data_IF_149839915208
#
_entry.id   IF_149839915208
#
_cell.length_a   1.000
_cell.length_b   1.000
_cell.length_c   1.000
_cell.angle_alpha   90.00
_cell.angle_beta   90.00
_cell.angle_gamma   90.00
#
_symmetry.space_group_name_H-M   'P 1'
#
loop_
_entity.id
_entity.type
_entity.pdbx_description
1 polymer ?
#
# COMPACT_ATOMS: atom_id res chain seq x y z
N UNK A 1 5.00 17.82 -21.47
CA UNK A 1 4.26 18.14 -19.91
C UNK A 1 5.70 17.33 -19.40
N UNK A 2 6.33 17.97 -18.59
CA UNK A 2 7.14 17.19 -17.61
C UNK A 2 6.87 16.82 -16.10
N UNK A 3 7.57 15.81 -15.49
CA UNK A 3 6.57 15.61 -14.15
C UNK A 3 8.11 15.53 -13.63
N UNK A 4 8.21 16.05 -12.22
CA UNK A 4 9.34 15.77 -11.20
C UNK A 4 8.66 15.36 -10.10
N UNK A 5 9.12 13.42 -10.37
CA UNK A 5 8.78 12.43 -8.74
C UNK A 5 10.52 12.32 -7.97
N UNK A 6 9.75 12.54 -6.59
CA UNK A 6 10.51 12.47 -5.74
C UNK A 6 10.34 11.38 -4.38
N UNK A 7 10.85 10.11 -4.84
CA UNK A 7 10.63 9.20 -3.60
C UNK A 7 11.56 8.50 -3.11
N UNK A 8 11.92 8.41 -2.23
CA UNK A 8 13.40 7.77 -1.70
C UNK A 8 12.45 6.74 -0.41
N UNK A 9 13.52 5.66 -0.54
CA UNK A 9 13.40 3.68 -0.25
C UNK A 9 14.48 3.97 0.79
N UNK A 10 14.75 2.55 1.14
CA UNK A 10 15.34 2.19 1.96
C UNK A 10 15.21 0.91 3.07
N UNK A 11 16.18 1.06 3.66
CA UNK A 11 16.26 -0.22 4.92
C UNK A 11 15.43 0.04 5.84
N UNK A 12 15.26 1.46 6.24
CA UNK A 12 14.56 2.23 7.58
C UNK A 12 13.65 2.46 6.86
N UNK A 13 13.11 3.28 5.46
CA UNK A 13 12.07 3.70 5.18
C UNK A 13 11.18 3.11 5.14
N UNK A 14 11.71 1.70 4.48
CA UNK A 14 10.68 0.70 3.32
C UNK A 14 10.80 0.91 2.16
N UNK A 15 10.74 0.35 0.93
CA UNK A 15 10.24 0.77 -0.37
C UNK A 15 8.81 0.63 -1.05
N UNK A 16 7.47 1.05 0.07
CA UNK A 16 5.99 1.30 -0.28
C UNK A 16 6.03 2.79 -0.98
N UNK A 17 6.68 3.93 -0.96
CA UNK A 17 6.63 4.96 -1.23
C UNK A 17 7.27 5.14 -2.90
N UNK A 18 8.42 4.48 -3.20
CA UNK A 18 9.44 4.30 -3.91
C UNK A 18 8.28 3.39 -5.56
N UNK A 19 7.78 1.90 -4.85
CA UNK A 19 7.30 0.61 -5.42
C UNK A 19 5.98 1.89 -6.02
N UNK A 20 4.97 2.40 -5.06
CA UNK A 20 3.77 3.39 -5.18
C UNK A 20 3.92 4.09 -6.58
N UNK A 21 4.99 5.29 -6.46
CA UNK A 21 5.57 6.48 -7.71
C UNK A 21 6.61 5.47 -8.88
N UNK A 22 6.51 4.46 -8.63
CA UNK A 22 7.03 3.40 -10.04
C UNK A 22 5.89 3.38 -11.31
N UNK A 23 4.85 2.83 -9.79
CA UNK A 23 3.72 2.71 -10.53
C UNK A 23 2.84 3.56 -11.02
N UNK A 24 2.75 5.01 -10.64
CA UNK A 24 2.37 5.79 -11.24
C UNK A 24 3.00 6.57 -11.94
N UNK A 25 4.34 6.00 -12.75
CA UNK A 25 4.96 6.79 -13.26
C UNK A 25 5.01 6.03 -14.67
N UNK A 26 4.54 4.19 -14.74
CA UNK A 26 4.21 3.55 -15.55
C UNK A 26 2.86 4.03 -16.35
N UNK A 27 1.58 4.43 -15.41
CA UNK A 27 0.80 5.01 -15.91
C UNK A 27 1.08 6.06 -16.81
N UNK A 28 1.80 7.15 -16.03
CA UNK A 28 1.73 8.38 -17.10
C UNK A 28 2.90 8.47 -18.13
N UNK A 29 3.59 7.99 -18.15
CA UNK A 29 5.09 7.61 -19.08
C UNK A 29 4.37 7.57 -20.33
N UNK A 30 2.85 7.82 -20.56
CA UNK A 30 2.93 7.88 -22.13
C UNK A 30 2.11 9.01 -22.70
N UNK A 31 1.89 9.59 -21.84
CA UNK A 31 1.70 11.24 -21.75
C UNK A 31 2.71 12.32 -21.73
N UNK A 32 3.68 11.60 -20.83
CA UNK A 32 5.00 12.73 -19.69
C UNK A 32 6.13 12.27 -19.96
N UNK A 33 7.06 13.25 -20.27
CA UNK A 33 8.49 12.55 -19.62
C UNK A 33 8.52 13.11 -18.32
N UNK A 34 9.03 11.86 -17.81
CA UNK A 34 9.23 11.59 -16.17
C UNK A 34 10.52 11.54 -15.76
N UNK A 35 11.11 12.14 -14.90
CA UNK A 35 12.84 12.42 -13.86
C UNK A 35 12.19 12.15 -12.94
N UNK A 36 12.90 10.97 -11.88
CA UNK A 36 12.75 10.29 -10.63
C UNK A 36 13.67 11.23 -10.15
N UNK A 37 13.73 11.81 -8.80
CA UNK A 37 14.68 12.25 -7.48
C UNK A 37 14.61 11.30 -6.64
N UNK A 38 15.51 11.17 -6.16
CA UNK A 38 15.70 9.88 -5.14
C UNK A 38 16.90 10.19 -4.25
N UNK A 39 17.34 9.01 -3.47
CA UNK A 39 18.35 8.33 -2.73
C UNK A 39 19.42 7.29 -3.01
N UNK A 40 20.09 7.30 -2.76
CA UNK A 40 21.44 6.43 -3.61
C UNK A 40 20.71 4.43 -3.55
N UNK A 41 19.65 4.10 -2.55
CA UNK A 41 19.57 3.03 -1.95
C UNK A 41 18.22 2.53 -2.68
N UNK A 42 17.54 4.00 -3.83
CA UNK A 42 16.30 3.74 -4.61
C UNK A 42 16.91 3.96 -6.14
N UNK A 43 18.07 4.21 -6.45
CA UNK A 43 18.09 4.63 -7.89
C UNK A 43 17.86 3.38 -8.89
N UNK A 44 18.59 2.46 -8.30
CA UNK A 44 18.57 1.15 -9.31
C UNK A 44 17.11 0.27 -9.09
N UNK A 45 16.64 0.51 -8.27
CA UNK A 45 14.95 -0.65 -8.42
C UNK A 45 14.21 1.00 -9.36
N UNK A 46 14.70 1.87 -9.25
CA UNK A 46 13.74 2.74 -10.67
C UNK A 46 14.68 3.32 -11.99
N UNK A 47 15.51 2.55 -11.91
CA UNK A 47 16.51 2.26 -13.52
C UNK A 47 15.62 2.10 -14.40
N UNK A 48 15.24 2.56 -15.59
CA UNK A 48 14.67 2.11 -16.49
C UNK A 48 14.61 2.94 -18.20
N UNK A 49 14.73 2.70 -19.08
CA UNK A 49 14.99 3.35 -20.22
C UNK A 49 13.59 4.57 -20.54
N UNK A 50 12.55 4.19 -19.46
CA UNK A 50 11.63 5.18 -20.23
C UNK A 50 11.27 6.58 -19.28
N UNK A 51 11.95 6.41 -18.49
CA UNK A 51 12.40 8.05 -17.48
C UNK A 51 14.10 8.07 -17.03
N UNK A 52 14.29 9.66 -16.67
CA UNK A 52 15.61 9.56 -16.02
C UNK A 52 15.40 9.20 -14.51
N UNK A 53 16.62 9.28 -13.62
CA UNK A 53 16.64 9.11 -12.42
C UNK A 53 17.78 10.08 -12.00
N UNK A 54 17.74 10.80 -11.13
CA UNK A 54 18.57 11.81 -10.39
C UNK A 54 18.42 11.53 -9.22
N UNK A 55 19.77 11.11 -8.14
CA UNK A 55 20.09 10.90 -6.55
C UNK A 55 20.23 12.15 -6.35
N UNK A 56 19.36 12.51 -5.47
CA UNK A 56 19.66 13.94 -4.96
C UNK A 56 21.37 13.88 -4.07
N UNK A 57 21.84 15.50 -4.36
CA UNK A 57 23.12 15.46 -3.58
C UNK A 57 22.94 16.14 -2.42
N UNK A 58 23.83 15.16 -1.37
CA UNK A 58 23.82 15.55 0.30
C UNK A 58 23.65 17.21 0.47
N UNK A 59 24.73 17.80 0.19
CA UNK A 59 24.40 19.32 -0.17
C UNK A 59 23.96 20.45 -0.82
N UNK A 60 23.08 21.02 -0.65
CA UNK A 60 22.70 22.12 -1.13
C UNK A 60 21.93 21.75 -2.26
N UNK A 61 21.04 20.45 -1.61
CA UNK A 61 19.62 19.96 -2.48
C UNK A 61 19.01 20.45 -2.82
N UNK A 62 18.36 22.00 -2.01
CA UNK A 62 17.44 22.73 -2.91
C UNK A 62 17.69 23.48 -3.68
N UNK A 63 18.81 23.83 -3.41
CA UNK A 63 19.50 24.43 -4.58
C UNK A 63 19.65 24.25 -6.19
N UNK A 64 20.28 22.53 -5.91
CA UNK A 64 20.66 22.20 -7.00
C UNK A 64 18.86 21.23 -6.91
N UNK A 65 17.80 21.15 -6.68
CA UNK A 65 16.47 20.90 -7.41
C UNK A 65 15.90 21.87 -7.73
N UNK A 66 16.01 22.96 -7.31
CA UNK A 66 15.20 24.03 -8.03
C UNK A 66 16.08 24.54 -9.27
N UNK A 67 16.85 24.16 -9.95
CA UNK A 67 17.94 24.62 -10.76
C UNK A 67 17.36 23.48 -12.16
N UNK A 68 17.10 22.64 -11.34
CA UNK A 68 16.40 21.09 -12.24
C UNK A 68 15.19 21.42 -13.00
N UNK A 69 14.91 22.42 -11.81
CA UNK A 69 12.75 22.44 -11.91
C UNK A 69 13.01 23.12 -12.71
N UNK A 70 13.76 24.66 -12.91
CA UNK A 70 13.77 25.70 -13.97
C UNK A 70 14.69 25.21 -15.38
N UNK A 71 15.92 24.37 -15.19
CA UNK A 71 16.70 24.10 -16.56
C UNK A 71 15.66 23.11 -17.26
N UNK A 72 15.10 22.09 -16.79
CA UNK A 72 13.81 21.05 -17.40
C UNK A 72 12.98 21.59 -17.45
N UNK A 73 12.51 22.77 -17.22
CA UNK A 73 11.01 23.23 -17.18
C UNK A 73 10.27 22.27 -16.70
N UNK A 74 9.72 21.67 -15.66
CA UNK A 74 9.15 20.51 -14.78
C UNK A 74 7.67 21.35 -14.33
N UNK A 75 6.87 20.77 -14.86
CA UNK A 75 5.34 21.32 -15.27
C UNK A 75 4.70 20.99 -13.30
N UNK A 76 4.97 19.75 -13.60
CA UNK A 76 3.99 18.94 -11.94
C UNK A 76 5.82 17.99 -11.15
N UNK A 77 4.97 18.65 -10.08
CA UNK A 77 5.89 17.86 -8.77
C UNK A 77 5.60 17.06 -7.97
N UNK A 78 5.71 15.78 -8.11
CA UNK A 78 4.71 14.79 -7.08
C UNK A 78 5.95 14.66 -6.01
N UNK A 79 5.64 14.44 -4.75
CA UNK A 79 6.47 14.64 -3.63
C UNK A 79 5.54 13.25 -2.88
N UNK A 80 6.42 12.15 -2.79
CA UNK A 80 6.12 10.70 -2.00
C UNK A 80 7.36 10.82 -1.01
N UNK A 81 7.42 11.28 -0.17
CA UNK A 81 8.95 11.35 0.65
C UNK A 81 8.01 11.91 2.27
N UNK A 82 8.96 11.31 3.26
CA UNK A 82 8.25 11.46 4.82
C UNK A 82 9.26 12.72 5.01
N UNK A 83 8.18 14.32 5.12
CA UNK A 83 8.24 15.00 5.57
C UNK A 83 8.85 16.06 4.44
N UNK A 84 7.45 16.60 3.75
CA UNK A 84 8.24 17.54 2.73
C UNK A 84 8.91 18.41 2.60
N UNK A 85 9.73 18.73 2.54
CA UNK A 85 10.50 20.04 2.62
C UNK A 85 10.43 21.66 2.09
N UNK A 86 9.83 21.86 3.18
CA UNK A 86 8.83 23.06 3.35
C UNK A 86 9.56 24.40 2.60
N UNK A 87 10.98 24.81 2.95
CA UNK A 87 11.52 25.31 2.73
C UNK A 87 11.76 25.81 0.95
N UNK A 88 11.77 24.11 0.14
CA UNK A 88 12.13 23.98 -1.01
C UNK A 88 10.50 24.49 -1.48
N UNK A 89 9.75 23.91 -1.42
CA UNK A 89 8.24 24.41 -1.58
C UNK A 89 7.53 25.63 -1.75
N UNK A 90 8.19 26.08 -0.83
CA UNK A 90 7.97 27.84 -0.75
C UNK A 90 9.52 28.36 -1.69
N UNK A 91 10.29 27.65 -2.04
CA UNK A 91 11.00 28.56 -3.26
C UNK A 91 10.72 28.04 -4.42
N UNK A 92 9.86 27.32 -4.37
CA UNK A 92 9.40 26.54 -5.83
C UNK A 92 8.19 27.09 -6.51
N UNK A 93 7.41 27.84 -5.44
CA UNK A 93 6.37 28.03 -4.88
C UNK A 93 6.81 29.97 -5.81
N UNK A 94 7.46 30.53 -5.20
CA UNK A 94 8.03 31.81 -5.23
C UNK A 94 8.63 32.03 -7.20
N UNK A 95 9.43 30.95 -7.32
CA UNK A 95 9.79 30.68 -8.71
C UNK A 95 9.45 30.46 -9.96
N UNK A 96 8.94 29.36 -9.65
CA UNK A 96 8.04 28.49 -10.49
C UNK A 96 6.86 28.86 -11.00
N UNK A 97 6.48 28.34 -11.90
CA UNK A 97 4.56 27.84 -12.40
C UNK A 97 4.46 26.15 -12.28
N UNK A 98 5.40 25.48 -11.47
CA UNK A 98 5.00 24.02 -11.73
C UNK A 98 4.33 23.88 -10.51
N UNK A 99 3.30 23.09 -10.63
CA UNK A 99 2.07 22.28 -10.06
C UNK A 99 2.70 21.30 -8.77
N UNK A 100 2.17 21.34 -7.74
CA UNK A 100 2.97 20.61 -6.51
C UNK A 100 1.47 19.78 -6.05
N UNK A 101 2.28 18.43 -6.08
CA UNK A 101 1.26 17.16 -5.16
C UNK A 101 2.09 16.78 -4.48
N UNK A 102 1.26 16.48 -2.85
CA UNK A 102 2.32 15.84 -2.21
C UNK A 102 1.33 14.27 -1.56
N UNK A 103 1.95 13.74 -1.13
CA UNK A 103 1.11 11.85 -1.15
C UNK A 103 1.16 11.92 0.64
N UNK A 104 0.20 11.31 1.06
CA UNK A 104 0.08 11.03 2.44
C UNK A 104 0.83 12.58 3.37
N UNK A 105 1.03 13.75 2.95
CA UNK A 105 1.39 14.65 4.04
C UNK A 105 0.83 15.00 5.29
N UNK A 106 0.79 15.45 6.13
CA UNK A 106 -0.06 16.23 7.04
C UNK A 106 -0.06 16.99 7.64
N UNK A 107 1.59 17.71 7.27
CA UNK A 107 2.06 18.96 7.94
C UNK A 107 1.64 19.95 7.19
N UNK A 108 0.82 20.59 7.83
CA UNK A 108 0.11 22.10 7.74
C UNK A 108 0.42 23.05 6.56
N UNK A 109 2.00 23.34 6.91
CA UNK A 109 2.90 24.55 5.93
C UNK A 109 3.17 23.83 4.88
N UNK A 110 3.65 22.63 4.65
CA UNK A 110 3.58 21.50 3.81
C UNK A 110 2.56 21.51 2.58
N UNK A 111 1.51 21.73 3.07
CA UNK A 111 0.42 21.39 2.23
C UNK A 111 -0.42 22.86 1.69
N UNK A 112 0.06 24.21 2.69
CA UNK A 112 0.06 25.37 2.61
C UNK A 112 0.83 25.87 0.90
N UNK A 113 1.45 24.76 0.71
CA UNK A 113 2.43 25.02 -0.44
C UNK A 113 2.38 24.15 -1.83
N UNK A 114 1.13 23.37 -1.51
CA UNK A 114 0.43 22.19 -2.43
C UNK A 114 -0.54 22.80 -3.34
N UNK A 115 -0.76 22.50 -4.98
CA UNK A 115 -1.95 22.38 -5.20
C UNK A 115 -2.42 21.18 -5.06
N UNK A 116 -2.48 20.19 -4.61
CA UNK A 116 -3.26 18.87 -4.24
C UNK A 116 -2.43 18.37 -3.06
N UNK A 117 -3.07 17.23 -2.50
CA UNK A 117 -3.06 16.20 -1.56
C UNK A 117 -3.39 15.02 -1.74
N UNK A 118 -2.69 13.72 -2.15
CA UNK A 118 -3.27 12.85 -2.38
C UNK A 118 -3.29 11.66 -1.05
N UNK A 119 -4.30 11.63 -0.46
CA UNK A 119 -3.83 10.55 0.88
C UNK A 119 -4.56 9.02 0.38
N UNK A 120 -4.23 8.06 0.27
CA UNK A 120 -4.89 6.81 -0.04
C UNK A 120 -5.61 6.04 1.28
N UNK A 121 -4.76 6.30 2.56
CA UNK A 121 -5.02 5.78 3.46
C UNK A 121 -6.39 6.14 4.56
N UNK A 122 -7.00 4.93 4.90
CA UNK A 122 -8.23 4.96 5.55
C UNK A 122 -8.44 5.92 7.27
N UNK A 123 -7.54 5.43 7.87
CA UNK A 123 -7.48 5.48 9.09
C UNK A 123 -8.18 6.77 9.72
N UNK A 124 -7.89 7.46 8.91
CA UNK A 124 -7.93 9.43 9.56
C UNK A 124 -8.44 9.91 8.54
N UNK A 125 -9.59 9.61 7.36
CA UNK A 125 -10.64 9.91 6.63
C UNK A 125 -11.38 10.74 7.27
N UNK A 126 -11.17 12.51 6.44
CA UNK A 126 -12.11 13.44 7.27
C UNK A 126 -13.54 13.89 6.30
N UNK A 127 -13.29 13.78 5.22
CA UNK A 127 -14.09 13.81 4.04
C UNK A 127 -13.12 12.96 2.60
N UNK A 128 -13.96 12.54 2.15
CA UNK A 128 -13.06 12.41 0.61
C UNK A 128 -12.75 13.46 0.05
N UNK A 129 -13.32 14.74 -0.25
CA UNK A 129 -12.34 15.91 -0.90
C UNK A 129 -12.76 16.66 -0.21
N UNK A 130 -11.91 17.69 0.22
CA UNK A 130 -12.11 19.39 0.42
C UNK A 130 -10.81 19.62 0.07
N UNK A 131 -10.47 21.21 0.88
CA UNK A 131 -10.18 22.41 0.55
C UNK A 131 -9.33 22.39 1.36
N UNK A 132 -7.85 22.78 1.79
CA UNK A 132 -6.75 22.79 3.08
C UNK A 132 -5.92 23.59 2.36
N UNK A 133 -6.06 25.02 2.70
CA UNK A 133 -4.77 26.37 2.48
C UNK A 133 -5.25 25.95 1.18
N UNK A 134 -4.16 26.28 -0.11
CA UNK A 134 -4.44 25.97 -1.11
C UNK A 134 -4.63 24.93 -1.60
N UNK A 135 -4.21 23.93 -0.96
CA UNK A 135 -4.74 22.39 -1.70
C UNK A 135 -5.91 21.74 -1.55
N UNK A 136 -6.03 21.33 -2.85
CA UNK A 136 -7.64 20.44 -2.86
C UNK A 136 -6.72 19.14 -2.27
N UNK A 137 -7.77 18.64 -1.11
CA UNK A 137 -6.85 17.57 -0.94
C UNK A 137 -8.21 16.25 -1.18
N UNK A 138 -7.33 14.93 -1.27
CA UNK A 138 -8.51 13.81 -1.67
C UNK A 138 -8.02 12.46 -0.96
N UNK A 139 -8.66 12.44 -0.07
CA UNK A 139 -8.63 11.71 1.05
C UNK A 139 -9.34 9.82 0.81
N UNK A 140 -8.76 9.09 1.28
CA UNK A 140 -9.06 7.21 2.07
C UNK A 140 -8.68 6.75 0.30
N UNK A 141 -9.63 5.56 0.34
CA UNK A 141 -9.61 4.26 -0.28
C UNK A 141 -9.67 4.67 -1.93
N UNK A 142 -10.60 5.74 -2.16
CA UNK A 142 -10.86 5.95 -3.79
C UNK A 142 -9.40 6.48 -4.33
N UNK A 143 -8.49 6.76 -3.75
CA UNK A 143 -7.41 7.37 -4.04
C UNK A 143 -5.74 6.44 -3.78
N UNK A 144 -6.24 5.11 -3.46
CA UNK A 144 -5.40 4.31 -2.70
C UNK A 144 -4.67 3.76 -4.40
N UNK A 145 -3.33 3.94 -4.13
CA UNK A 145 -3.00 2.90 -6.20
C UNK A 145 -2.21 1.60 -5.38
N UNK A 146 -3.08 0.85 -5.84
CA UNK A 146 -2.87 -0.46 -6.14
C UNK A 146 -2.51 -0.79 -7.35
N UNK A 147 -1.55 -1.96 -7.41
CA UNK A 147 -1.19 -2.75 -8.31
C UNK A 147 -2.73 -3.01 -9.04
N UNK A 148 -2.42 -2.52 -10.91
CA UNK A 148 -3.91 -3.16 -11.57
C UNK A 148 -4.46 -4.47 -11.79
N UNK A 149 -3.28 -5.58 -11.36
CA UNK A 149 -4.06 -6.74 -11.30
C UNK A 149 -4.69 -7.11 -9.73
N UNK A 150 -5.17 -6.47 -8.90
CA UNK A 150 -6.07 -6.68 -7.81
C UNK A 150 -7.12 -6.15 -8.12
N UNK A 151 -7.29 -4.63 -9.56
CA UNK A 151 -8.83 -4.31 -10.41
C UNK A 151 -8.67 -5.56 -10.95
N UNK A 152 -8.06 -6.02 -11.77
CA UNK A 152 -8.41 -7.20 -12.35
C UNK A 152 -8.88 -8.75 -11.92
N UNK A 153 -8.12 -8.76 -10.97
CA UNK A 153 -8.54 -10.04 -9.57
C UNK A 153 -10.04 -10.00 -9.15
N UNK A 154 -10.48 -8.75 -8.84
CA UNK A 154 -11.65 -8.37 -8.71
C UNK A 154 -13.00 -8.95 -9.67
N UNK A 155 -12.43 -8.16 -10.80
CA UNK A 155 -13.69 -8.28 -11.48
C UNK A 155 -14.64 -9.99 -11.52
N UNK A 156 -13.20 -10.84 -11.45
CA UNK A 156 -13.18 -12.44 -11.86
C UNK A 156 -13.33 -13.15 -10.48
N UNK A 157 -13.43 -12.45 -9.34
CA UNK A 157 -13.30 -12.76 -7.72
C UNK A 157 -14.94 -13.49 -7.38
N UNK A 158 -15.09 -14.42 -6.99
CA UNK A 158 -16.04 -15.33 -6.45
C UNK A 158 -15.69 -16.03 -5.16
N UNK A 159 -16.72 -15.51 -3.98
CA UNK A 159 -16.49 -16.18 -2.71
C UNK A 159 -17.03 -17.13 -3.15
N UNK A 160 -15.91 -18.59 -2.39
CA UNK A 160 -16.81 -19.85 -1.87
C UNK A 160 -17.17 -20.14 -0.68
N UNK A 161 -18.40 -20.83 -0.75
CA UNK A 161 -18.59 -21.43 0.60
C UNK A 161 -18.07 -22.22 1.56
N UNK A 162 -16.83 -23.16 1.00
CA UNK A 162 -16.57 -24.23 1.67
C UNK A 162 -14.72 -22.87 1.59
N UNK A 163 -14.22 -22.79 2.72
CA UNK A 163 -12.92 -22.27 3.17
C UNK A 163 -11.37 -23.58 2.95
N UNK A 164 -11.18 -23.34 1.76
CA UNK A 164 -10.05 -24.01 1.73
C UNK A 164 -8.80 -23.65 1.67
N UNK A 165 -8.67 -22.30 1.28
CA UNK A 165 -7.18 -21.58 0.67
C UNK A 165 -7.26 -20.80 1.39
N UNK A 166 -6.21 -20.82 2.52
CA UNK A 166 -5.87 -19.67 3.32
C UNK A 166 -4.79 -18.79 2.71
N UNK A 167 -4.98 -17.48 2.53
CA UNK A 167 -3.65 -16.82 2.51
C UNK A 167 -3.38 -16.08 3.41
N UNK A 168 -1.89 -16.07 3.96
CA UNK A 168 -1.22 -15.40 5.26
C UNK A 168 -0.39 -14.55 4.62
N UNK A 169 -0.34 -13.08 4.57
CA UNK A 169 0.64 -11.72 4.06
C UNK A 169 0.27 -10.94 5.11
N UNK A 170 1.54 -10.86 6.29
CA UNK A 170 1.76 -10.41 7.22
C UNK A 170 2.51 -8.51 6.91
N UNK A 171 2.82 -8.52 5.31
CA UNK A 171 4.01 -7.55 4.96
C UNK A 171 5.00 -7.97 4.87
N UNK A 172 6.46 -6.70 4.06
CA UNK A 172 7.49 -7.11 3.92
C UNK A 172 8.55 -7.94 4.53
N UNK A 173 8.55 -7.57 6.01
CA UNK A 173 9.41 -7.75 6.96
C UNK A 173 9.06 -8.74 7.96
N UNK A 174 7.81 -8.57 8.59
CA UNK A 174 7.32 -9.31 9.64
C UNK A 174 7.79 -8.85 10.62
N UNK A 175 8.15 -7.71 11.53
CA UNK A 175 9.48 -7.56 12.46
C UNK A 175 8.65 -8.19 13.86
N UNK A 176 7.56 -8.22 14.33
CA UNK A 176 6.54 -8.57 15.19
C UNK A 176 6.51 -10.39 15.07
N UNK A 177 6.96 -11.06 14.30
CA UNK A 177 7.21 -12.48 14.07
C UNK A 177 5.94 -13.17 14.37
N UNK A 178 4.75 -12.41 13.38
CA UNK A 178 3.61 -12.73 13.77
C UNK A 178 3.30 -13.95 12.64
N UNK A 179 4.01 -14.12 11.64
CA UNK A 179 3.68 -15.88 10.85
C UNK A 179 4.00 -17.04 12.11
N UNK A 180 4.85 -16.70 12.86
CA UNK A 180 5.17 -18.12 13.69
C UNK A 180 3.95 -17.82 14.60
N UNK A 181 2.63 -16.74 14.99
CA UNK A 181 1.99 -17.17 15.78
C UNK A 181 0.79 -17.20 15.19
N UNK A 182 0.74 -17.09 13.77
CA UNK A 182 -0.26 -17.87 12.82
C UNK A 182 -0.20 -19.27 13.01
N UNK A 183 1.11 -19.75 12.41
CA UNK A 183 1.58 -21.32 12.56
C UNK A 183 1.32 -22.25 13.70
N UNK A 184 1.51 -21.46 14.86
CA UNK A 184 1.08 -21.81 16.30
C UNK A 184 -0.41 -22.02 16.21
N UNK A 185 -1.46 -20.90 15.85
CA UNK A 185 -2.55 -21.01 16.15
C UNK A 185 -3.32 -22.18 14.66
N UNK A 186 -2.88 -22.24 13.64
CA UNK A 186 -2.89 -23.16 12.52
C UNK A 186 -3.13 -24.37 12.76
N UNK A 187 -1.81 -24.40 13.68
CA UNK A 187 -1.69 -26.13 14.48
C UNK A 187 -2.48 -26.49 15.56
N UNK A 188 -3.19 -25.36 15.92
CA UNK A 188 -4.73 -26.01 17.36
C UNK A 188 -5.62 -26.44 16.52
N UNK A 189 -5.77 -25.78 15.15
CA UNK A 189 -7.07 -25.94 14.46
C UNK A 189 -7.68 -27.49 14.26
N UNK A 190 -8.36 -28.30 14.32
CA UNK A 190 -9.36 -29.47 14.34
C UNK A 190 -9.14 -30.10 13.07
N UNK A 191 -9.67 -29.10 12.20
CA UNK A 191 -9.86 -29.41 10.37
C UNK A 191 -8.62 -28.67 9.66
N UNK A 192 -7.70 -28.43 10.17
CA UNK A 192 -6.07 -28.04 9.69
C UNK A 192 -5.73 -28.63 7.93
N UNK A 193 -6.06 -30.26 8.18
CA UNK A 193 -5.58 -31.27 7.28
C UNK A 193 -6.27 -30.50 5.49
N UNK A 194 -7.97 -30.10 5.74
CA UNK A 194 -8.48 -30.03 4.55
C UNK A 194 -8.15 -28.81 4.14
N UNK A 195 -7.33 -28.09 4.61
CA UNK A 195 -6.71 -26.72 4.64
C UNK A 195 -5.61 -26.39 4.04
N UNK A 196 -5.55 -25.96 2.85
CA UNK A 196 -4.13 -25.14 2.26
C UNK A 196 -3.52 -23.76 2.89
N UNK A 197 -2.71 -23.43 3.05
CA UNK A 197 -2.45 -22.05 4.16
C UNK A 197 -1.34 -21.89 3.07
N UNK A 198 -1.05 -20.67 2.43
CA UNK A 198 0.06 -20.55 1.77
C UNK A 198 0.45 -19.31 2.31
N UNK A 199 1.84 -18.36 3.09
CA UNK A 199 2.54 -18.27 3.71
C UNK A 199 3.63 -17.40 2.44
N UNK A 200 3.16 -16.29 2.56
CA UNK A 200 3.71 -15.15 1.45
C UNK A 200 4.45 -14.29 2.36
N UNK A 201 6.12 -14.43 2.41
CA UNK A 201 6.48 -13.55 2.76
C UNK A 201 7.89 -12.47 2.09
N UNK A 202 7.90 -11.58 2.29
CA UNK A 202 8.61 -10.59 1.54
C UNK A 202 9.73 -10.93 2.16
N UNK A 203 11.15 -10.39 0.72
CA UNK A 203 12.37 -10.04 0.94
C UNK A 203 13.30 -9.70 2.42
N UNK A 204 12.74 -8.96 3.19
CA UNK A 204 13.16 -8.32 4.02
C UNK A 204 12.87 -8.91 5.11
N UNK A 205 11.67 -10.04 4.88
CA UNK A 205 11.85 -10.80 6.21
C UNK A 205 12.66 -11.67 6.51
N UNK A 206 14.11 -11.23 8.26
CA UNK A 206 14.78 -12.15 8.44
C UNK A 206 14.22 -13.25 8.92
N UNK A 207 13.31 -13.90 8.33
CA UNK A 207 12.33 -15.20 9.07
C UNK A 207 11.97 -16.41 8.58
N UNK A 208 11.81 -16.10 6.66
CA UNK A 208 11.86 -16.98 6.15
C UNK A 208 12.68 -18.35 6.10
N UNK A 209 13.73 -18.90 6.61
CA UNK A 209 14.63 -19.89 6.51
C UNK A 209 14.16 -20.83 7.82
N UNK A 210 13.54 -20.07 8.74
CA UNK A 210 13.26 -20.28 10.42
C UNK A 210 11.73 -21.04 9.79
N UNK A 211 10.68 -20.06 8.92
CA UNK A 211 9.45 -20.60 8.88
C UNK A 211 9.29 -21.95 7.84
N UNK A 212 10.46 -21.69 6.48
CA UNK A 212 10.70 -23.53 5.80
C UNK A 212 10.88 -24.41 6.46
N UNK A 213 11.85 -24.39 7.07
CA UNK A 213 12.07 -25.39 8.20
C UNK A 213 10.72 -26.11 9.16
N UNK A 214 9.93 -25.04 9.56
CA UNK A 214 9.00 -25.18 10.43
C UNK A 214 7.79 -26.04 10.07
N UNK A 215 7.26 -25.58 8.98
CA UNK A 215 6.58 -25.85 7.94
C UNK A 215 7.24 -27.30 7.19
N UNK A 216 7.76 -27.73 7.12
CA UNK A 216 8.25 -28.84 6.43
C UNK A 216 7.91 -30.00 5.69
N UNK A 217 7.33 -30.42 7.01
CA UNK A 217 6.61 -31.50 7.32
C UNK A 217 5.84 -31.31 7.86
N UNK A 218 4.54 -30.75 7.16
CA UNK A 218 3.52 -30.10 7.20
C UNK A 218 3.04 -30.04 5.51
N UNK A 219 2.22 -31.24 5.11
CA UNK A 219 1.58 -30.93 3.37
C UNK A 219 0.67 -29.87 2.87
N UNK A 220 -0.31 -29.14 3.80
CA UNK A 220 -0.64 -28.27 3.87
C UNK A 220 -0.45 -27.10 3.88
N UNK A 221 0.83 -26.62 4.69
CA UNK A 221 1.73 -25.28 4.36
C UNK A 221 2.41 -25.29 3.10
N UNK A 222 2.47 -23.88 2.71
CA UNK A 222 3.69 -23.47 1.57
C UNK A 222 3.82 -22.21 1.93
N UNK A 223 5.37 -22.43 1.60
CA UNK A 223 5.55 -20.89 1.46
C UNK A 223 6.29 -20.25 -0.12
N UNK A 224 5.77 -18.98 -0.04
CA UNK A 224 6.08 -18.29 -1.08
C UNK A 224 7.25 -16.95 -0.50
N UNK A 225 8.27 -17.10 -1.16
CA UNK A 225 9.38 -16.28 -0.86
C UNK A 225 9.06 -15.24 -1.69
N UNK A 226 8.89 -13.73 -1.44
CA UNK A 226 8.69 -12.24 -2.47
C UNK A 226 7.91 -13.01 -4.39
N UNK A 227 7.27 -12.13 -4.17
CA UNK A 227 6.39 -12.67 -5.21
C UNK A 227 5.62 -11.31 -5.99
N UNK A 228 5.44 -11.16 -7.24
CA UNK A 228 5.08 -10.18 -8.06
C UNK A 228 3.63 -10.39 -8.72
N UNK A 229 3.21 -11.85 -8.08
CA UNK A 229 1.75 -12.48 -8.43
C UNK A 229 0.84 -12.28 -7.01
N UNK A 230 0.93 -11.44 -6.25
CA UNK A 230 0.13 -11.33 -5.02
C UNK A 230 -1.54 -11.24 -5.66
N UNK A 231 -1.60 -10.52 -6.22
CA UNK A 231 -3.14 -10.74 -6.65
C UNK A 231 -3.82 -11.87 -7.21
N UNK A 232 -2.94 -13.02 -7.72
CA UNK A 232 -3.18 -14.45 -8.43
C UNK A 232 -3.25 -14.90 -6.84
N UNK A 233 -2.41 -15.62 -5.96
CA UNK A 233 -2.64 -15.47 -4.82
C UNK A 233 -3.79 -15.25 -3.92
N UNK A 234 -4.08 -14.05 -3.73
CA UNK A 234 -5.13 -13.68 -3.11
C UNK A 234 -6.51 -13.66 -3.72
N UNK A 235 -6.53 -13.71 -4.92
CA UNK A 235 -7.94 -14.45 -6.16
C UNK A 235 -8.23 -15.75 -5.68
N UNK A 236 -7.16 -16.66 -5.38
CA UNK A 236 -7.20 -18.05 -5.04
C UNK A 236 -8.23 -18.29 -3.87
N UNK A 237 -7.81 -17.06 -2.37
CA UNK A 237 -7.84 -17.32 -1.41
C UNK A 237 -9.69 -17.09 -0.65
N UNK A 238 -9.55 -18.09 0.36
CA UNK A 238 -11.19 -18.21 0.30
C UNK A 238 -11.22 -17.36 1.71
N UNK A 239 -10.09 -16.53 2.36
CA UNK A 239 -9.68 -16.16 3.40
C UNK A 239 -8.27 -16.20 3.71
N UNK A 240 -7.85 -14.98 4.29
CA UNK A 240 -6.17 -14.09 4.37
C UNK A 240 -6.25 -13.72 5.77
N UNK A 241 -5.19 -13.86 6.34
CA UNK A 241 -4.65 -13.40 7.64
C UNK A 241 -3.91 -12.41 6.98
N UNK A 242 -3.83 -10.98 7.30
CA UNK A 242 -3.19 -10.38 6.88
C UNK A 242 -2.74 -9.40 7.97
N UNK A 243 -1.83 -8.10 7.68
CA UNK A 243 -1.22 -6.85 8.74
C UNK A 243 -2.25 -5.66 8.29
N UNK A 244 -2.74 -4.44 9.07
CA UNK A 244 -3.07 -3.55 8.50
C UNK A 244 -2.50 -2.88 7.93
N UNK A 245 -1.55 -3.62 6.53
CA UNK A 245 -0.95 -2.41 5.70
C UNK A 245 -1.34 -2.69 4.12
N UNK A 246 -0.79 -2.40 3.00
CA UNK A 246 -1.05 -2.34 1.86
C UNK A 246 -2.34 -4.24 1.28
N UNK A 247 -1.36 -4.88 2.15
CA UNK A 247 -2.06 -6.16 2.17
C UNK A 247 -3.42 -6.35 2.56
N UNK A 248 -3.75 -5.78 3.13
CA UNK A 248 -5.37 -5.34 3.87
C UNK A 248 -6.32 -4.55 2.47
N UNK A 249 -5.80 -3.73 2.34
CA UNK A 249 -6.51 -2.95 1.10
C UNK A 249 -6.72 -3.63 -0.34
N UNK A 250 -5.43 -4.20 -0.79
CA UNK A 250 -5.45 -5.43 -1.68
C UNK A 250 -6.28 -6.44 -1.31
N UNK A 251 -6.39 -7.23 -0.44
CA UNK A 251 -7.58 -8.26 0.35
C UNK A 251 -8.96 -7.45 -0.28
N UNK A 252 -9.40 -6.36 0.71
CA UNK A 252 -10.68 -5.88 0.66
C UNK A 252 -10.55 -5.30 -0.92
N UNK A 253 -10.20 -5.05 -1.70
CA UNK A 253 -10.14 -5.04 -3.08
C UNK A 253 -10.64 -6.15 -4.17
N UNK A 254 -9.74 -7.01 -3.63
CA UNK A 254 -10.74 -8.22 -4.57
C UNK A 254 -11.88 -8.61 -3.73
N UNK A 255 -12.34 -8.47 -2.48
CA UNK A 255 -13.17 -8.77 -2.06
C UNK A 255 -12.99 -10.25 -0.83
N UNK A 256 -11.62 -10.13 -0.63
CA UNK A 256 -11.23 -11.60 0.32
C UNK A 256 -11.57 -11.56 1.58
N UNK A 257 -12.34 -11.75 2.62
CA UNK A 257 -12.81 -12.22 3.45
C UNK A 257 -11.29 -12.10 4.83
N UNK A 258 -10.91 -11.20 5.35
CA UNK A 258 -9.82 -10.91 5.98
C UNK A 258 -10.13 -11.21 7.71
N UNK A 259 -8.71 -11.45 8.07
CA UNK A 259 -8.40 -11.68 9.96
C UNK A 259 -7.25 -10.64 9.68
N UNK A 260 -7.21 -9.68 10.55
CA UNK A 260 -6.23 -8.67 10.89
C UNK A 260 -5.50 -8.86 11.67
N UNK A 261 -4.05 -8.70 11.58
CA UNK A 261 -3.21 -8.76 12.79
C UNK A 261 -2.36 -7.45 12.76
N UNK A 262 -2.73 -6.44 13.25
CA UNK A 262 -1.74 -5.31 13.09
C UNK A 262 -0.34 -4.93 13.86
N UNK A 263 0.47 -4.81 12.82
CA UNK A 263 1.91 -5.21 13.15
C UNK A 263 2.80 -3.44 13.86
N UNK A 264 1.76 -2.46 13.82
CA UNK A 264 1.97 -1.42 14.76
C UNK A 264 1.03 -0.58 14.97
N UNK A 265 0.95 0.36 15.65
CA UNK A 265 -0.04 1.35 15.89
C UNK A 265 -1.08 1.54 15.16
N UNK A 266 -0.14 2.73 14.15
CA UNK A 266 -1.20 3.24 13.27
C UNK A 266 -1.92 2.57 11.86
N UNK A 267 -1.66 1.27 12.18
CA UNK A 267 -2.27 0.15 11.24
C UNK A 267 -3.74 -0.40 12.40
N UNK A 268 -3.93 0.03 13.64
CA UNK A 268 -4.82 -0.39 14.25
C UNK A 268 -6.11 0.35 13.77
N UNK A 269 -5.64 1.90 13.66
CA UNK A 269 -7.18 2.97 13.13
C UNK A 269 -7.28 2.16 12.08
N UNK A 270 -6.52 1.82 10.93
CA UNK A 270 -7.09 1.72 9.51
C UNK A 270 -7.93 0.16 9.81
N UNK A 271 -7.71 -0.48 10.46
CA UNK A 271 -8.15 -1.95 10.75
C UNK A 271 -9.85 -1.35 11.18
N UNK A 272 -9.48 -0.71 12.11
CA UNK A 272 -11.11 -0.58 12.86
C UNK A 272 -11.85 -0.16 11.85
N UNK A 273 -11.33 0.96 11.43
CA UNK A 273 -12.01 2.08 10.34
C UNK A 273 -12.89 0.88 9.41
N UNK A 274 -11.90 0.02 8.76
CA UNK A 274 -12.61 -1.12 7.52
C UNK A 274 -13.61 -2.22 8.33
N UNK A 275 -13.60 -2.66 10.14
CA UNK A 275 -14.24 -3.46 10.35
C UNK A 275 -15.55 -2.99 10.99
N UNK A 276 -15.78 -1.21 11.42
CA UNK A 276 -16.93 -0.48 11.80
C UNK A 276 -17.22 -0.84 10.46
N UNK A 277 -17.08 -0.73 9.30
CA UNK A 277 -18.34 -1.21 8.02
C UNK A 277 -18.23 -3.17 7.60
N UNK A 278 -17.67 -3.59 8.26
CA UNK A 278 -17.90 -4.90 8.77
C UNK A 278 -17.23 -5.47 7.98
N UNK A 279 -16.17 -4.40 6.89
CA UNK A 279 -15.07 -5.05 5.99
C UNK A 279 -14.43 -6.65 6.53
N UNK A 280 -14.03 -6.41 7.69
CA UNK A 280 -12.32 -7.66 8.41
C UNK A 280 -12.93 -7.23 9.84
N UNK A 281 -12.36 -8.57 10.17
CA UNK A 281 -12.09 -9.06 11.21
C UNK A 281 -10.73 -8.46 12.05
N UNK A 282 -11.14 -7.43 12.83
CA UNK A 282 -10.09 -6.52 13.91
C UNK A 282 -9.36 -7.38 14.71
N UNK A 283 -8.32 -7.90 15.45
CA UNK A 283 -8.22 -8.35 16.28
C UNK A 283 -6.84 -7.22 17.04
N UNK A 284 -6.68 -5.85 16.39
CA UNK A 284 -6.11 -5.44 17.12
C UNK A 284 -4.47 -5.60 16.83
N UNK A 285 -3.70 -4.84 18.03
CA UNK A 285 -2.01 -4.80 17.63
C UNK A 285 -1.86 -6.57 17.86
N UNK A 286 -0.81 -7.01 16.90
CA UNK A 286 -0.70 -8.31 16.87
C UNK A 286 0.44 -8.90 18.03
N UNK A 287 0.73 -8.50 18.40
CA UNK A 287 2.00 -8.56 19.40
C UNK A 287 1.01 -8.89 20.28
N UNK A 288 -0.14 -8.23 20.93
CA UNK A 288 -1.06 -8.61 21.91
C UNK A 288 -1.91 -9.51 22.15
N UNK A 289 -2.07 -9.81 20.62
CA UNK A 289 -2.86 -11.47 20.60
C UNK A 289 -2.93 -12.88 21.29
N UNK A 290 -3.37 -13.32 21.93
CA UNK A 290 -2.70 -14.60 22.17
C UNK A 290 -2.99 -15.68 21.02
N UNK A 291 -2.01 -17.11 20.93
CA UNK A 291 -2.63 -17.81 19.96
C UNK A 291 -3.51 -18.24 20.02
N UNK A 292 -4.67 -18.80 21.51
CA UNK A 292 -5.82 -18.91 21.46
C UNK A 292 -6.75 -18.39 21.00
N UNK A 293 -6.68 -16.79 20.53
CA UNK A 293 -7.54 -16.02 21.04
C UNK A 293 -7.32 -15.99 18.69
N UNK A 294 -6.14 -15.68 18.45
CA UNK A 294 -6.34 -16.22 17.21
C UNK A 294 -6.76 -17.42 16.60
N UNK A 295 -6.10 -18.58 17.30
CA UNK A 295 -6.62 -19.81 16.72
C UNK A 295 -8.57 -19.87 17.04
N UNK A 296 -8.98 -19.22 17.63
CA UNK A 296 -10.36 -18.95 18.14
C UNK A 296 -11.33 -18.51 16.70
N UNK A 297 -10.68 -17.24 16.57
CA UNK A 297 -10.94 -16.38 15.53
C UNK A 297 -10.55 -16.77 13.91
N UNK A 298 -9.34 -17.49 13.74
CA UNK A 298 -9.11 -18.32 12.33
C UNK A 298 -10.49 -19.62 13.02
N UNK A 299 -10.57 -20.12 13.36
CA UNK A 299 -12.02 -21.35 13.32
C UNK A 299 -13.52 -20.54 13.13
N UNK A 300 -13.74 -19.28 13.78
CA UNK A 300 -14.75 -18.71 12.74
C UNK A 300 -14.76 -18.15 11.31
N UNK A 301 -13.73 -17.74 10.90
CA UNK A 301 -13.88 -17.32 9.91
C UNK A 301 -13.63 -18.20 8.86
N UNK A 302 -12.95 -19.86 9.37
CA UNK A 302 -12.72 -20.41 8.41
C UNK A 302 -14.00 -21.88 8.01
N UNK A 303 -14.97 -21.44 9.16
CA UNK A 303 -16.14 -22.40 9.49
C UNK A 303 -17.30 -21.71 8.71
N UNK A 304 -16.91 -20.64 9.07
CA UNK A 304 -18.56 -19.28 9.10
C UNK A 304 -19.12 -18.92 6.92
N UNK A 305 -19.56 -19.47 6.09
CA UNK A 305 -19.63 -18.70 5.13
C UNK A 305 -20.77 -17.38 5.52
N UNK A 306 -21.21 -17.51 5.71
CA UNK A 306 -22.17 -16.30 6.24
C UNK A 306 -21.21 -15.17 7.06
N UNK A 307 -20.45 -15.55 8.19
CA UNK A 307 -19.50 -14.47 8.10
C UNK A 307 -18.43 -13.87 7.15
N UNK A 308 -18.06 -14.57 6.08
CA UNK A 308 -16.53 -14.38 5.41
C UNK A 308 -18.20 -13.59 4.09
N UNK A 309 -19.48 -13.99 3.83
CA UNK A 309 -20.16 -13.43 2.67
C UNK A 309 -20.08 -11.77 3.49
N UNK A 310 -20.44 -11.30 4.93
CA UNK A 310 -20.92 -10.53 5.06
C UNK A 310 -19.60 -9.59 5.34
N UNK A 311 -18.19 -10.27 5.34
CA UNK A 311 -16.46 -9.55 5.46
C UNK A 311 -16.60 -9.13 4.09
N UNK A 312 -17.06 -9.90 3.07
CA UNK A 312 -17.05 -9.71 1.58
C UNK A 312 -18.12 -8.68 1.08
N UNK A 313 -18.97 -8.49 1.55
CA UNK A 313 -19.93 -7.73 0.81
C UNK A 313 -19.90 -6.40 1.73
N UNK A 314 -19.71 -6.07 2.63
CA UNK A 314 -19.33 -5.15 3.47
C UNK A 314 -17.60 -4.10 2.97
N UNK A 315 -16.77 -5.18 2.50
CA UNK A 315 -15.25 -4.90 2.39
C UNK A 315 -15.46 -4.64 0.71
N UNK A 316 -16.05 -4.90 -0.15
CA UNK A 316 -15.81 -4.65 -2.00
C UNK A 316 -16.02 -3.23 -2.50
N UNK A 317 -17.23 -2.63 -1.49
CA UNK A 317 -17.56 -1.49 -1.86
C UNK A 317 -16.56 -0.44 -1.43
N UNK A 318 -15.37 -0.67 -0.44
CA UNK A 318 -14.67 0.73 0.03
C UNK A 318 -13.44 0.79 -0.43
N UNK A 319 -12.95 -0.38 -1.60
CA UNK A 319 -12.16 -0.39 -2.31
C UNK A 319 -11.83 -0.62 -3.26
N UNK A 320 -12.12 -0.08 -4.40
CA UNK A 320 -12.28 -0.59 -6.01
C UNK A 320 -11.28 -0.90 -6.68
N UNK A 321 -10.23 -0.21 -6.35
CA UNK A 321 -8.61 -0.64 -7.40
C UNK A 321 -8.58 0.33 -8.19
N UNK A 322 -9.49 1.27 -8.32
CA UNK A 322 -9.62 2.31 -9.40
C UNK A 322 -8.70 3.65 -8.95
N UNK A 323 -8.12 3.58 -7.77
CA UNK A 323 -7.35 4.86 -7.60
C UNK A 323 -5.78 5.33 -8.03
N UNK A 324 -5.30 4.37 -8.72
CA UNK A 324 -4.52 4.81 -10.32
C UNK A 324 -5.09 5.69 -11.38
N UNK A 325 -6.47 5.26 -11.88
CA UNK A 325 -7.20 6.19 -12.59
C UNK A 325 -7.59 7.22 -12.04
N UNK A 326 -7.70 7.75 -10.81
CA UNK A 326 -8.74 8.71 -10.08
C UNK A 326 -7.19 9.86 -9.95
N UNK A 327 -5.88 9.20 -9.42
CA UNK A 327 -4.88 10.07 -9.05
C UNK A 327 -4.31 10.48 -10.63
N UNK A 328 -4.20 9.90 -12.00
CA UNK A 328 -3.78 9.93 -13.08
C UNK A 328 -4.28 11.00 -13.56
N UNK A 329 -5.90 11.04 -13.35
CA UNK A 329 -6.74 11.96 -13.76
C UNK A 329 -6.75 13.31 -12.74
N UNK A 330 -6.91 13.42 -12.14
CA UNK A 330 -6.16 14.81 -11.22
C UNK A 330 -4.89 15.23 -11.75
N UNK A 331 -3.99 14.08 -11.76
CA UNK A 331 -2.62 14.84 -12.42
C UNK A 331 -2.71 15.88 -13.53
N UNK A 332 -3.86 15.32 -14.54
CA UNK A 332 -3.66 15.62 -16.25
C UNK A 332 -4.41 16.69 -15.82
N UNK A 333 -5.64 16.69 -14.80
CA UNK A 333 -6.08 18.26 -14.99
C UNK A 333 -5.62 19.63 -14.20
N UNK A 334 -4.64 19.40 -13.80
CA UNK A 334 -3.49 20.31 -13.17
C UNK A 334 -2.68 20.58 -13.95
N UNK A 335 -2.71 19.47 -14.82
CA UNK A 335 -1.60 19.69 -16.03
C UNK A 335 -1.96 21.07 -17.33
N UNK A 336 -3.77 20.51 -18.04
CA UNK A 336 -4.13 20.98 -18.60
C UNK A 336 -4.81 22.28 -18.04
N UNK A 337 -5.17 22.83 -17.10
CA UNK A 337 -4.98 23.90 -16.51
C UNK A 337 -4.11 24.97 -17.16
N UNK A 338 -3.02 24.65 -17.58
CA UNK A 338 -2.26 25.38 -18.97
C UNK A 338 -2.72 26.00 -19.95
N UNK A 339 -3.47 25.99 -20.38
CA UNK A 339 -4.30 26.47 -21.63
C UNK A 339 -5.10 27.31 -21.47
#
# INVERSE_FOLDING_TARGET
MHIGIFADGGFEKGMGHVVRMKRLAQELKHRCSITFYTNDESEQFLQEEYWQVIVKPGLQQNECILREINDKKLDLLLFDILGAPVDLLTKIKAGTDAKIVLFEEKNEKAIGQSDAVINGIYGDVRSKVYDQGNARVYEGPDYLILHPAFQAARADYALKEDCRNILVALGGSDPKQLVFKVIAAADQLPDRKDKKMIFIMGSASPHQEAVRKLIQNKPQYALIEQTNDMAVFMKQADAAIVAGGISLYEAICIGVPCLVLSQVAHQTTTAAKFAEHGAVLDLGLGENVSVEKLAYHMSQIFSSYPLRLSLHEGGRPLVDGKGMKRVSAILYDLLDDKI
#
